data_IF_520419354539
#
_entry.id   IF_520419354539
#
_cell.length_a   1.000
_cell.length_b   1.000
_cell.length_c   1.000
_cell.angle_alpha   90.00
_cell.angle_beta   90.00
_cell.angle_gamma   90.00
#
_symmetry.space_group_name_H-M   'P 1'
#
loop_
_entity.id
_entity.type
_entity.pdbx_description
1 polymer ?
#
# COMPACT_ATOMS: atom_id res chain seq x y z
N UNK A 1 11.68 -2.82 -8.80
CA UNK A 1 10.04 -3.01 -8.37
C UNK A 1 10.27 -4.57 -9.03
N UNK A 2 9.74 -5.04 -8.17
CA UNK A 2 9.66 -7.39 -8.59
C UNK A 2 8.05 -7.19 -8.74
N UNK A 3 8.13 -7.85 -9.68
CA UNK A 3 6.97 -8.08 -10.97
C UNK A 3 6.50 -8.90 -10.53
N UNK A 4 6.98 -9.89 -9.75
CA UNK A 4 6.54 -11.56 -8.97
C UNK A 4 5.44 -11.78 -8.63
N UNK A 5 5.50 -10.79 -7.56
CA UNK A 5 4.17 -10.68 -6.49
C UNK A 5 2.90 -10.82 -6.76
N UNK A 6 2.42 -9.93 -7.93
CA UNK A 6 0.84 -10.05 -7.95
C UNK A 6 0.47 -10.79 -8.52
N UNK A 7 0.67 -11.66 -9.12
CA UNK A 7 0.80 -12.82 -10.02
C UNK A 7 0.34 -14.06 -9.03
N UNK A 8 0.90 -14.03 -7.84
CA UNK A 8 0.52 -15.31 -6.46
C UNK A 8 -0.89 -14.96 -6.21
N UNK A 9 -2.08 -16.21 -5.98
CA UNK A 9 -3.57 -15.50 -4.94
C UNK A 9 -2.73 -14.80 -3.83
N UNK A 10 -1.68 -14.78 -2.81
CA UNK A 10 -2.17 -13.81 -2.11
C UNK A 10 -0.94 -12.25 -2.46
N UNK A 11 -0.92 -12.10 -3.42
CA UNK A 11 -0.71 -10.74 -4.12
C UNK A 11 -1.87 -10.29 -5.06
N UNK A 12 -2.59 -10.54 -4.86
CA UNK A 12 -4.25 -9.78 -5.37
C UNK A 12 -4.64 -8.86 -4.58
N UNK A 13 -5.70 -7.97 -5.12
CA UNK A 13 -6.50 -7.37 -3.66
C UNK A 13 -6.01 -6.12 -2.83
N UNK A 14 -4.61 -6.14 -3.38
CA UNK A 14 -4.42 -4.89 -2.55
C UNK A 14 -4.85 -3.43 -2.78
N UNK A 15 -5.46 -2.45 -1.83
CA UNK A 15 -6.35 -1.55 -1.60
C UNK A 15 -5.10 -0.30 -1.82
N UNK A 16 -5.08 0.50 -2.76
CA UNK A 16 -4.70 1.86 -2.71
C UNK A 16 -5.84 2.87 -2.99
N UNK A 17 -5.59 4.27 -2.31
CA UNK A 17 -6.32 4.82 -2.23
C UNK A 17 -5.50 6.53 -3.66
N UNK A 18 -6.36 7.23 -4.24
CA UNK A 18 -6.26 7.83 -4.85
C UNK A 18 -6.62 9.44 -4.04
N UNK A 19 -6.12 10.36 -3.34
CA UNK A 19 -6.45 11.68 -2.39
C UNK A 19 -6.34 12.86 -3.26
N UNK A 20 -6.23 13.13 -4.34
CA UNK A 20 -5.57 13.92 -5.48
C UNK A 20 -7.39 14.68 -5.87
N UNK A 21 -7.22 15.87 -6.58
CA UNK A 21 -8.45 16.02 -7.12
C UNK A 21 -8.67 16.28 -8.42
N UNK A 22 -7.85 15.58 -8.90
CA UNK A 22 -8.23 16.00 -10.56
C UNK A 22 -9.00 14.96 -10.96
N UNK A 23 -9.74 15.23 -12.05
CA UNK A 23 -11.14 15.08 -12.57
C UNK A 23 -10.64 13.96 -13.72
N UNK A 24 -9.76 13.99 -13.92
CA UNK A 24 -8.73 13.71 -15.39
C UNK A 24 -7.88 12.75 -14.49
N UNK A 25 -8.00 11.17 -14.64
CA UNK A 25 -7.31 10.09 -13.92
C UNK A 25 -8.10 8.79 -14.61
N UNK A 26 -6.02 8.57 -15.69
CA UNK A 26 -6.40 6.98 -16.23
C UNK A 26 -6.02 6.13 -15.01
N UNK A 27 -6.38 4.52 -15.46
CA UNK A 27 -5.77 3.89 -14.38
C UNK A 27 -5.67 2.61 -15.18
N UNK A 28 -4.71 1.44 -14.96
CA UNK A 28 -4.58 -0.16 -15.57
C UNK A 28 -6.50 -0.75 -15.67
N UNK A 29 -6.16 -1.05 -16.69
CA UNK A 29 -7.71 -2.35 -16.61
C UNK A 29 -7.77 -3.51 -15.94
N UNK A 30 -6.84 -3.81 -14.93
CA UNK A 30 -7.07 -4.59 -14.04
C UNK A 30 -7.41 -4.09 -12.46
N UNK A 31 -7.53 -2.67 -12.91
CA UNK A 31 -8.03 -1.86 -10.98
C UNK A 31 -9.03 -1.61 -10.88
N UNK A 32 -10.19 -2.28 -9.94
CA UNK A 32 -11.24 -1.54 -9.68
C UNK A 32 -11.07 -0.64 -9.13
N UNK A 33 -12.25 0.24 -9.70
CA UNK A 33 -12.07 1.57 -8.87
C UNK A 33 -13.57 1.44 -8.02
N UNK A 34 -13.04 2.03 -7.04
CA UNK A 34 -14.14 2.01 -6.10
C UNK A 34 -14.54 3.85 -5.54
N UNK A 35 -15.56 4.24 -5.28
CA UNK A 35 -15.94 5.52 -5.06
C UNK A 35 -16.43 6.13 -4.26
N UNK A 36 -16.16 5.90 -2.93
CA UNK A 36 -17.43 6.16 -1.91
C UNK A 36 -18.32 7.69 -1.64
N UNK A 37 -18.72 7.50 -1.14
CA UNK A 37 -19.85 8.88 -0.24
C UNK A 37 -18.74 9.25 0.97
N UNK A 38 -18.25 10.37 0.41
CA UNK A 38 -17.30 11.30 1.48
C UNK A 38 -18.31 11.24 3.17
N UNK A 39 -19.37 11.31 2.46
CA UNK A 39 -19.97 11.73 4.06
C UNK A 39 -20.19 10.69 4.94
N UNK A 40 -20.63 9.49 4.63
CA UNK A 40 -20.74 8.73 5.11
C UNK A 40 -19.37 7.59 5.69
N UNK A 41 -18.23 7.95 4.42
CA UNK A 41 -16.96 6.44 4.61
C UNK A 41 -15.95 7.46 4.58
N UNK A 42 -15.32 7.33 5.32
CA UNK A 42 -13.97 8.22 5.25
C UNK A 42 -12.78 7.11 4.37
N UNK A 43 -12.55 8.13 3.38
CA UNK A 43 -11.55 6.95 2.63
C UNK A 43 -10.51 6.06 2.74
N UNK A 44 -9.71 7.08 3.98
CA UNK A 44 -8.12 6.63 4.70
C UNK A 44 -8.37 5.39 5.33
N UNK A 45 -9.98 5.43 6.37
CA UNK A 45 -10.19 4.56 7.07
C UNK A 45 -10.79 3.20 6.49
N UNK A 46 -11.08 3.42 5.06
CA UNK A 46 -11.62 2.82 4.33
C UNK A 46 -10.10 1.46 3.49
N UNK A 47 -9.23 2.48 3.27
CA UNK A 47 -8.08 2.07 3.24
C UNK A 47 -7.45 1.03 3.97
N UNK A 48 -7.33 1.45 5.15
CA UNK A 48 -6.75 0.32 6.34
C UNK A 48 -7.73 -0.34 6.53
N UNK A 49 -9.00 -0.63 6.54
CA UNK A 49 -10.05 -1.47 6.64
C UNK A 49 -9.87 -2.79 5.32
N UNK A 50 -9.96 -2.43 4.65
CA UNK A 50 -9.45 -3.24 3.18
C UNK A 50 -8.18 -3.91 3.28
N UNK A 51 -6.94 -3.64 3.81
CA UNK A 51 -5.96 -3.98 4.46
C UNK A 51 -6.14 -4.92 5.62
N UNK A 52 -7.05 -5.27 6.37
CA UNK A 52 -7.16 -6.15 7.63
C UNK A 52 -7.55 -7.23 6.90
N UNK A 53 -6.71 -8.63 8.12
CA UNK A 53 -6.69 -10.33 7.56
C UNK A 53 -8.50 -10.44 6.94
N UNK A 54 -9.64 -9.99 7.95
CA UNK A 54 -10.73 -9.95 7.72
C UNK A 54 -11.28 -9.74 6.46
N UNK A 55 -10.97 -8.83 5.83
CA UNK A 55 -11.74 -8.75 4.72
C UNK A 55 -10.87 -8.94 3.57
N UNK A 56 -9.22 -8.90 3.76
CA UNK A 56 -8.36 -9.49 2.82
C UNK A 56 -8.83 -11.22 2.69
N UNK A 57 -8.77 -11.73 3.60
CA UNK A 57 -9.49 -13.09 3.52
C UNK A 57 -11.02 -13.71 2.50
N UNK A 58 -11.44 -12.59 3.09
CA UNK A 58 -12.88 -12.14 2.08
C UNK A 58 -12.58 -12.00 0.50
N UNK A 59 -11.90 -11.25 0.09
CA UNK A 59 -11.64 -10.96 -1.17
C UNK A 59 -11.10 -11.95 -1.83
N UNK A 60 -9.75 -12.11 -1.39
CA UNK A 60 -9.27 -13.51 -1.47
C UNK A 60 -10.10 -14.75 -2.00
N UNK A 61 -10.88 -15.56 -1.08
CA UNK A 61 -11.22 -16.46 -1.26
C UNK A 61 -12.39 -16.40 -2.24
N UNK A 62 -12.72 -15.28 -3.08
CA UNK A 62 -13.56 -15.02 -4.29
C UNK A 62 -12.88 -14.76 -5.09
N UNK A 63 -11.47 -15.03 -5.68
CA UNK A 63 -10.40 -14.51 -6.50
C UNK A 63 -10.57 -16.24 -6.64
N UNK A 64 -10.57 -15.83 -8.68
CA UNK A 64 -10.99 -17.24 -9.41
C UNK A 64 -9.28 -17.43 -9.88
N UNK A 65 -9.04 -18.74 -10.04
CA UNK A 65 -7.67 -19.02 -10.00
C UNK A 65 -8.04 -19.86 -11.74
N UNK A 66 -7.81 -18.83 -12.66
CA UNK A 66 -7.43 -19.58 -14.07
C UNK A 66 -5.92 -19.37 -13.85
N UNK A 67 -5.34 -19.04 -15.40
CA UNK A 67 -4.09 -18.76 -15.45
C UNK A 67 -3.36 -17.58 -14.41
N UNK A 68 -4.05 -16.86 -14.42
CA UNK A 68 -3.94 -15.58 -13.52
C UNK A 68 -4.91 -15.46 -12.32
N UNK A 69 -4.56 -15.08 -11.46
CA UNK A 69 -6.00 -14.87 -10.07
C UNK A 69 -6.38 -13.62 -10.03
N UNK A 70 -7.66 -13.29 -11.06
CA UNK A 70 -8.49 -12.29 -10.58
C UNK A 70 -9.78 -12.22 -9.67
N UNK A 71 -10.01 -11.15 -9.99
CA UNK A 71 -11.57 -10.91 -9.22
C UNK A 71 -12.02 -10.39 -9.75
N UNK A 72 -13.79 -10.34 -9.88
CA UNK A 72 -14.83 -9.89 -10.16
C UNK A 72 -15.38 -8.46 -9.55
N UNK A 73 -15.85 -7.38 -10.53
CA UNK A 73 -16.33 -6.12 -9.90
C UNK A 73 -17.61 -6.66 -9.08
N UNK A 74 -18.43 -8.29 -9.71
CA UNK A 74 -19.60 -8.37 -8.75
C UNK A 74 -19.25 -8.42 -7.55
N UNK A 75 -18.07 -9.85 -7.47
CA UNK A 75 -17.60 -10.26 -6.00
C UNK A 75 -16.91 -9.18 -5.41
N UNK A 76 -16.62 -8.21 -5.65
CA UNK A 76 -15.78 -7.32 -4.34
C UNK A 76 -17.33 -6.69 -4.00
N UNK A 77 -18.09 -6.37 -4.27
CA UNK A 77 -19.54 -5.97 -4.24
C UNK A 77 -19.87 -6.51 -3.22
N UNK A 78 -19.89 -8.54 -2.51
CA UNK A 78 -20.48 -9.20 -1.90
C UNK A 78 -19.48 -9.01 -0.27
N UNK A 79 -18.40 -8.35 -0.48
CA UNK A 79 -17.97 -8.55 0.29
C UNK A 79 -18.44 -8.05 2.10
N UNK A 80 -18.35 -8.47 3.27
CA UNK A 80 -19.24 -8.37 4.29
C UNK A 80 -18.20 -6.93 4.86
N UNK A 81 -18.24 -5.68 5.59
CA UNK A 81 -17.46 -4.97 5.67
C UNK A 81 -18.43 -3.79 6.79
N UNK A 82 -17.39 -3.95 7.92
CA UNK A 82 -17.90 -3.30 9.59
C UNK A 82 -17.64 -1.49 9.14
N UNK A 83 -18.81 -0.85 9.47
CA UNK A 83 -18.42 0.76 9.32
C UNK A 83 -18.64 1.04 10.81
N UNK A 84 -18.04 1.72 11.66
CA UNK A 84 -18.09 2.59 12.85
C UNK A 84 -18.81 3.59 12.10
N UNK A 85 -19.50 4.57 13.30
CA UNK A 85 -19.70 6.22 12.72
C UNK A 85 -18.60 7.47 11.69
N UNK A 86 -19.16 8.03 11.72
CA UNK A 86 -17.94 8.83 10.42
C UNK A 86 -16.49 9.64 11.60
N UNK A 87 -17.19 9.58 12.96
CA UNK A 87 -16.02 10.67 13.79
C UNK A 87 -15.00 9.63 14.30
N UNK A 88 -15.71 7.98 14.43
CA UNK A 88 -14.89 6.97 14.73
C UNK A 88 -14.44 6.66 13.69
N UNK A 89 -14.58 6.50 12.28
CA UNK A 89 -13.70 6.20 11.49
C UNK A 89 -12.59 7.30 11.26
N UNK A 90 -12.50 8.63 11.75
CA UNK A 90 -11.86 9.78 11.61
C UNK A 90 -10.73 9.50 12.30
N UNK A 91 -11.32 9.09 13.70
CA UNK A 91 -10.30 8.89 14.68
C UNK A 91 -9.29 7.47 14.42
N UNK A 92 -9.81 6.47 13.87
CA UNK A 92 -9.15 5.41 13.76
C UNK A 92 -8.03 6.29 12.54
N UNK A 93 -8.82 6.31 11.68
CA UNK A 93 -7.62 6.86 10.40
C UNK A 93 -6.93 7.87 10.76
N UNK A 94 -6.67 8.41 11.57
CA UNK A 94 -5.63 9.48 12.05
C UNK A 94 -4.90 8.94 12.69
N UNK A 95 -5.30 7.89 13.85
CA UNK A 95 -4.20 7.26 14.67
C UNK A 95 -3.64 6.59 13.56
N UNK A 96 -3.88 5.78 12.88
CA UNK A 96 -3.01 4.96 12.08
C UNK A 96 -2.30 5.50 10.99
N UNK A 97 -2.80 6.95 10.59
CA UNK A 97 -1.91 7.32 9.43
C UNK A 97 -0.47 8.15 10.39
N UNK A 98 -0.69 8.52 11.17
CA UNK A 98 0.63 9.16 11.99
C UNK A 98 1.65 7.97 12.67
N UNK A 99 1.05 6.95 12.83
CA UNK A 99 2.03 5.69 12.71
C UNK A 99 2.51 5.44 11.52
N UNK A 100 1.92 5.70 9.89
CA UNK A 100 2.48 5.17 9.08
C UNK A 100 3.63 6.17 8.98
N UNK A 101 3.24 7.47 8.96
CA UNK A 101 4.10 8.98 8.98
C UNK A 101 5.40 9.04 9.58
N UNK A 102 4.93 8.23 11.13
CA UNK A 102 6.00 7.92 12.15
C UNK A 102 7.14 7.06 11.63
N UNK A 103 6.92 5.52 10.90
CA UNK A 103 7.75 4.65 10.17
C UNK A 103 8.03 5.25 8.83
N UNK A 104 7.61 6.11 8.38
CA UNK A 104 8.02 6.63 7.17
C UNK A 104 9.36 7.81 7.26
N UNK A 105 8.94 8.33 8.29
CA UNK A 105 10.07 9.39 8.55
C UNK A 105 10.73 8.32 9.47
N UNK A 106 10.66 7.78 10.16
CA UNK A 106 11.95 6.72 10.64
C UNK A 106 13.25 5.69 9.71
N UNK A 107 11.86 5.12 8.55
CA UNK A 107 12.76 4.29 7.19
C UNK A 107 13.19 5.49 6.40
N UNK A 108 13.16 6.98 6.03
CA UNK A 108 14.11 7.86 5.37
C UNK A 108 15.05 7.89 6.42
N UNK A 109 14.70 8.19 7.48
CA UNK A 109 16.19 8.60 8.42
C UNK A 109 16.99 7.22 8.36
N UNK A 110 16.91 6.12 8.61
CA UNK A 110 17.43 5.32 8.32
C UNK A 110 18.35 4.85 6.99
N UNK A 111 17.39 5.16 5.81
CA UNK A 111 18.27 5.19 4.19
C UNK A 111 19.47 6.61 4.43
N UNK A 112 19.29 7.62 4.82
CA UNK A 112 20.06 8.22 4.66
C UNK A 112 21.36 8.06 5.72
N UNK A 113 20.89 7.82 7.05
CA UNK A 113 22.17 7.23 7.75
C UNK A 113 22.99 5.93 7.03
N UNK A 114 22.46 5.16 6.73
CA UNK A 114 22.91 3.95 5.43
C UNK A 114 23.69 4.80 4.21
N UNK A 115 23.41 5.52 3.68
CA UNK A 115 23.96 6.37 2.93
C UNK A 115 25.39 7.32 3.05
N UNK A 116 24.81 8.10 3.81
CA UNK A 116 25.84 8.62 4.84
C UNK A 116 27.20 7.52 5.65
N UNK A 117 26.43 6.73 6.55
CA UNK A 117 27.83 5.13 6.53
C UNK A 117 28.79 4.89 5.61
N UNK A 118 27.96 4.43 4.20
CA UNK A 118 28.88 4.14 3.00
C UNK A 118 29.60 5.29 2.33
N UNK A 119 28.86 6.65 2.34
CA UNK A 119 29.92 7.13 1.70
C UNK A 119 31.87 7.44 2.85
N UNK A 120 31.30 7.93 4.05
CA UNK A 120 32.30 8.12 5.11
C UNK A 120 33.00 6.61 4.88
N UNK A 121 32.98 5.53 5.12
CA UNK A 121 33.92 4.20 4.70
C UNK A 121 34.32 5.04 3.29
N UNK A 122 33.89 4.82 2.68
CA UNK A 122 34.49 5.40 0.82
C UNK A 122 35.35 6.30 1.23
N UNK A 123 35.31 7.18 2.23
CA UNK A 123 36.40 8.51 2.00
C UNK A 123 37.58 8.26 3.00
N UNK A 124 37.42 7.57 3.94
CA UNK A 124 38.30 6.63 5.45
C UNK A 124 39.43 5.56 4.61
N UNK A 125 38.77 4.22 4.10
CA UNK A 125 39.73 3.72 3.25
C UNK A 125 39.63 3.42 1.84
N UNK A 126 40.34 4.38 0.71
CA UNK A 126 40.64 4.00 -0.06
C UNK A 126 40.61 3.06 -0.92
N UNK A 127 39.57 2.30 -2.09
CA UNK A 127 40.07 1.63 -2.82
C UNK A 127 41.45 0.75 -3.33
N UNK A 128 41.91 -0.41 -2.33
CA UNK A 128 42.99 -0.64 -2.31
C UNK A 128 44.09 -0.80 -3.65
N UNK A 129 43.47 -0.59 -5.02
CA UNK A 129 43.76 -0.62 -6.34
C UNK A 129 44.87 0.42 -7.05
N UNK A 130 44.47 1.71 -5.95
CA UNK A 130 45.90 2.26 -6.67
C UNK A 130 46.85 2.41 -6.18
N UNK A 131 47.60 1.73 -5.82
CA UNK A 131 48.75 1.19 -4.76
C UNK A 131 49.72 1.09 -5.29
N UNK A 132 49.61 0.43 -7.24
CA UNK A 132 50.54 0.20 -7.53
C UNK A 132 50.51 0.95 -9.76
N UNK A 133 51.18 1.95 -9.29
CA UNK A 133 52.41 2.76 -10.12
C UNK A 133 53.45 3.37 -9.48
#
# INVERSE_FOLDING_TARGET
MNVSSYQTHRGITYSNIYLGNSSDITFDGHLIRFRPNIEIIMPIFTNYLLRTNKVRSQLVARGKTATMTTIEQSDVGTVKLSFPHINEQQRIANCLSSIDDLITAQTQKLATLKTHKKALMQQLFPVVDEVQR
#
